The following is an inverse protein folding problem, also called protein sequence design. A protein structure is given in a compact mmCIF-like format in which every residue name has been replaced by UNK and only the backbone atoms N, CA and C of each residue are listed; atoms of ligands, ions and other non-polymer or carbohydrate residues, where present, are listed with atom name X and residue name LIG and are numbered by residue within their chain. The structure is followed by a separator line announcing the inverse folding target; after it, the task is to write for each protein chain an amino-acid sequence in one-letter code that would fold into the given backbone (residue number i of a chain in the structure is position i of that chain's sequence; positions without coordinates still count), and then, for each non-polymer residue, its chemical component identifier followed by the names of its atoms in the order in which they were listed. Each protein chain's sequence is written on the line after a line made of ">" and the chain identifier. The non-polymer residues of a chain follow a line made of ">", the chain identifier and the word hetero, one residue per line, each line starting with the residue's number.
data_IF_277247831173
#
_entry.id   IF_277247831173
#
_cell.length_a   1.000
_cell.length_b   1.000
_cell.length_c   1.000
_cell.angle_alpha   90.00
_cell.angle_beta   90.00
_cell.angle_gamma   90.00
#
_symmetry.space_group_name_H-M   'P 1'
#
loop_
_entity.id
_entity.type
_entity.pdbx_description
1 polymer ?
#
# COMPACT_ATOMS: atom_id res chain seq x y z
N UNK A 1 -33.28 2.77 15.04
CA UNK A 1 -31.91 2.71 15.61
C UNK A 1 -31.12 1.47 15.25
N UNK A 2 -30.05 1.55 14.06
CA UNK A 2 -29.04 0.51 13.67
C UNK A 2 -28.28 -0.68 14.72
N UNK A 3 -27.98 0.40 15.21
CA UNK A 3 -27.14 0.07 16.75
C UNK A 3 -28.22 -1.01 17.50
N UNK A 4 -29.24 -0.77 18.23
CA UNK A 4 -29.97 -1.90 18.60
C UNK A 4 -30.10 -2.97 18.01
N UNK A 5 -30.47 -2.96 16.96
CA UNK A 5 -30.84 -4.27 15.93
C UNK A 5 -29.19 -4.98 16.09
N UNK A 6 -28.28 -4.21 15.41
CA UNK A 6 -26.92 -5.01 15.53
C UNK A 6 -26.95 -5.72 17.14
N UNK A 7 -26.49 -4.87 18.03
CA UNK A 7 -26.84 -5.45 19.54
C UNK A 7 -27.25 -6.46 19.87
N UNK A 8 -28.51 -7.17 19.06
CA UNK A 8 -29.81 -7.86 19.63
C UNK A 8 -29.01 -8.86 18.48
N UNK A 9 -28.89 -8.98 17.34
CA UNK A 9 -28.38 -10.10 16.23
C UNK A 9 -26.92 -10.41 16.78
N UNK A 10 -26.09 -9.94 17.19
CA UNK A 10 -24.84 -10.20 18.04
C UNK A 10 -24.59 -10.19 19.15
N UNK A 11 -25.76 -10.35 20.37
CA UNK A 11 -25.64 -10.45 21.64
C UNK A 11 -24.98 -11.58 21.78
N UNK A 12 -25.20 -13.06 21.06
CA UNK A 12 -23.68 -13.91 21.94
C UNK A 12 -22.28 -14.19 21.51
N UNK A 13 -22.37 -12.92 20.66
CA UNK A 13 -20.98 -12.76 20.33
C UNK A 13 -20.14 -11.57 21.63
N UNK A 14 -21.29 -10.75 22.08
CA UNK A 14 -21.03 -8.83 22.72
C UNK A 14 -20.70 -9.88 24.42
N UNK A 15 -21.01 -11.17 24.80
CA UNK A 15 -20.78 -11.56 25.95
C UNK A 15 -19.29 -11.98 26.45
N UNK A 16 -19.48 -11.30 27.15
CA UNK A 16 -17.60 -11.62 27.87
C UNK A 16 -17.52 -13.04 27.28
N UNK A 17 -15.49 -12.97 27.41
CA UNK A 17 -15.15 -14.23 27.08
C UNK A 17 -15.79 -15.20 27.91
N UNK A 18 -15.30 -14.86 29.17
CA UNK A 18 -15.73 -15.64 30.40
C UNK A 18 -17.29 -16.51 30.12
N UNK A 19 -18.67 -15.75 29.95
CA UNK A 19 -19.19 -16.03 30.19
C UNK A 19 -19.78 -16.91 28.40
N UNK A 20 -18.83 -16.81 27.60
CA UNK A 20 -18.87 -17.60 26.51
C UNK A 20 -17.74 -19.09 26.93
N UNK A 21 -17.48 -19.06 28.21
CA UNK A 21 -16.88 -20.63 28.50
C UNK A 21 -14.85 -20.44 28.36
N UNK A 22 -14.63 -19.45 27.95
CA UNK A 22 -13.28 -19.01 28.03
C UNK A 22 -12.65 -18.92 29.67
N UNK A 23 -12.01 -19.79 29.87
CA UNK A 23 -11.01 -19.52 30.74
C UNK A 23 -9.88 -18.20 30.70
N UNK A 24 -9.42 -18.00 31.46
CA UNK A 24 -7.69 -17.07 31.06
C UNK A 24 -7.89 -16.01 30.49
N UNK A 25 -9.00 -15.46 30.08
CA UNK A 25 -9.06 -14.28 28.58
C UNK A 25 -9.51 -12.78 29.54
N UNK A 26 -8.31 -12.48 30.04
CA UNK A 26 -8.53 -11.23 31.34
C UNK A 26 -7.96 -9.80 30.29
N UNK A 27 -8.01 -10.35 28.67
CA UNK A 27 -6.89 -8.73 28.61
C UNK A 27 -7.75 -8.14 26.82
N UNK A 28 -8.72 -8.09 26.29
CA UNK A 28 -8.74 -7.59 25.15
C UNK A 28 -7.64 -6.72 24.74
N UNK A 29 -6.99 -6.10 25.46
CA UNK A 29 -6.58 -5.01 25.21
C UNK A 29 -4.88 -5.42 24.35
N UNK A 30 -4.29 -6.39 23.86
CA UNK A 30 -3.33 -6.72 23.68
C UNK A 30 -3.63 -6.65 21.70
N UNK A 31 -4.95 -7.34 21.51
CA UNK A 31 -5.38 -7.28 20.43
C UNK A 31 -5.60 -5.82 19.91
N UNK A 32 -5.98 -4.83 20.56
CA UNK A 32 -6.05 -3.62 19.69
C UNK A 32 -4.93 -2.65 19.96
N UNK A 33 -3.71 -3.05 20.68
CA UNK A 33 -2.58 -2.75 20.81
C UNK A 33 -1.87 -3.10 19.88
N UNK A 34 -2.02 -4.43 19.26
CA UNK A 34 -1.09 -5.03 18.08
C UNK A 34 -1.80 -4.28 17.03
N UNK A 35 -2.94 -4.03 16.85
CA UNK A 35 -4.11 -3.51 15.69
C UNK A 35 -3.54 -2.33 14.96
N UNK A 36 -3.02 -1.49 15.73
CA UNK A 36 -2.17 -0.04 15.24
C UNK A 36 -0.77 -0.81 14.12
N UNK A 37 -0.12 -1.52 14.96
CA UNK A 37 1.12 -1.60 14.06
C UNK A 37 0.75 -1.97 12.51
N UNK A 38 -0.44 -3.20 12.48
CA UNK A 38 -0.79 -3.53 11.33
C UNK A 38 -1.30 -2.56 10.22
N UNK A 39 -2.51 -1.54 10.95
CA UNK A 39 -3.08 -0.52 10.20
C UNK A 39 -2.04 0.51 9.61
N UNK A 40 -1.12 1.25 10.40
CA UNK A 40 -0.26 2.31 9.71
C UNK A 40 0.07 1.57 8.90
N UNK A 41 0.64 0.05 8.51
CA UNK A 41 1.60 -0.29 7.34
C UNK A 41 1.22 -0.93 6.29
N UNK A 42 -0.75 -1.26 6.95
CA UNK A 42 -1.02 -2.21 5.63
C UNK A 42 -2.65 -1.20 4.92
N UNK A 43 -3.10 0.14 5.84
CA UNK A 43 -4.01 0.48 5.71
C UNK A 43 -3.62 1.58 3.78
N UNK A 44 -4.70 1.74 3.34
CA UNK A 44 -4.23 2.09 1.37
C UNK A 44 -3.78 3.51 1.63
N UNK A 45 -2.61 3.83 2.05
CA UNK A 45 -1.89 5.71 2.56
C UNK A 45 -1.63 5.59 0.91
N UNK A 46 -2.26 5.33 -0.23
CA UNK A 46 -1.16 5.05 -1.70
C UNK A 46 -0.61 4.25 -1.65
N UNK A 47 -0.61 3.39 -1.05
CA UNK A 47 0.54 2.01 -0.86
C UNK A 47 -0.33 0.82 -1.53
N UNK A 48 -0.05 0.34 -2.47
CA UNK A 48 -0.94 -1.20 -2.87
C UNK A 48 0.05 -2.05 -2.92
N UNK A 49 -0.16 -3.79 -2.37
CA UNK A 49 0.47 -4.65 -1.89
C UNK A 49 -0.25 -5.70 -3.28
N UNK A 50 0.72 -6.68 -3.80
CA UNK A 50 0.40 -7.69 -4.14
C UNK A 50 -0.19 -8.38 -3.00
N UNK A 51 -0.36 -9.91 -3.24
CA UNK A 51 -0.84 -10.66 -2.33
C UNK A 51 0.50 -11.22 -1.14
N UNK A 52 1.56 -11.36 -1.99
CA UNK A 52 2.81 -12.01 -1.87
C UNK A 52 3.32 -10.88 -0.88
N UNK A 53 3.59 -9.47 -1.38
CA UNK A 53 3.98 -8.28 -0.70
C UNK A 53 3.24 -8.04 0.59
N UNK A 54 1.79 -8.43 0.08
CA UNK A 54 1.17 -8.51 1.68
C UNK A 54 1.34 -9.06 3.33
N UNK A 55 1.63 -10.27 2.28
CA UNK A 55 1.48 -11.49 2.91
C UNK A 55 3.45 -11.36 4.14
N UNK A 56 4.43 -11.02 3.12
CA UNK A 56 5.80 -10.50 3.77
C UNK A 56 5.29 -9.31 4.53
N UNK A 57 4.99 -8.43 4.36
CA UNK A 57 4.76 -7.02 5.10
C UNK A 57 4.54 -7.28 6.37
N UNK A 58 2.99 -8.70 6.78
CA UNK A 58 2.46 -8.70 7.70
C UNK A 58 3.99 -9.91 8.63
N UNK A 59 4.42 -10.28 7.63
CA UNK A 59 5.55 -11.09 8.84
C UNK A 59 6.69 -10.28 9.37
N UNK A 60 6.97 -9.52 8.46
CA UNK A 60 8.06 -8.23 8.92
C UNK A 60 7.16 -7.61 10.03
N UNK A 61 5.79 -6.98 10.52
CA UNK A 61 5.47 -6.58 11.05
C UNK A 61 5.49 -7.57 12.65
N UNK A 62 5.35 -8.95 12.58
CA UNK A 62 4.83 -9.69 13.76
C UNK A 62 6.37 -9.74 13.74
N UNK A 63 6.96 -9.96 13.04
CA UNK A 63 8.84 -10.35 13.20
C UNK A 63 9.15 -9.53 14.16
N UNK A 64 9.00 -7.91 13.89
CA UNK A 64 9.43 -6.70 14.32
C UNK A 64 8.54 -7.07 16.19
N UNK A 65 7.29 -7.05 15.84
CA UNK A 65 6.26 -6.76 17.63
C UNK A 65 6.73 -8.09 18.63
N UNK A 66 7.79 -8.97 18.03
CA UNK A 66 8.07 -9.94 18.81
C UNK A 66 9.78 -9.95 18.84
N UNK A 67 10.25 -8.66 18.52
CA UNK A 67 11.63 -8.55 18.64
C UNK A 67 12.32 -9.76 17.66
N UNK A 68 12.16 -10.74 16.73
CA UNK A 68 12.76 -11.68 16.36
C UNK A 68 13.02 -11.16 14.66
N UNK A 69 13.10 -10.02 14.90
CA UNK A 69 12.95 -8.78 13.40
C UNK A 69 14.59 -9.52 12.20
N UNK A 70 15.51 -9.10 13.49
CA UNK A 70 17.22 -9.49 13.00
C UNK A 70 17.15 -10.77 12.71
N UNK A 71 16.49 -11.84 13.66
CA UNK A 71 16.33 -13.12 12.78
C UNK A 71 15.57 -13.60 11.76
N UNK A 72 14.58 -12.89 11.76
CA UNK A 72 13.81 -13.14 10.57
C UNK A 72 14.54 -12.37 9.15
N UNK A 73 15.12 -11.26 9.00
CA UNK A 73 16.04 -11.01 8.08
C UNK A 73 17.08 -11.82 7.67
N UNK A 74 17.65 -11.87 8.59
CA UNK A 74 18.74 -13.25 8.55
C UNK A 74 18.85 -14.39 7.87
N UNK A 75 17.66 -15.12 7.92
CA UNK A 75 17.03 -16.15 7.40
C UNK A 75 16.43 -15.59 5.89
N UNK A 76 16.08 -14.49 6.26
CA UNK A 76 15.80 -14.33 4.65
C UNK A 76 17.04 -14.07 3.37
N UNK A 77 17.71 -13.62 4.35
CA UNK A 77 19.29 -13.49 3.27
C UNK A 77 20.27 -14.74 3.23
N UNK A 78 19.79 -15.42 4.26
CA UNK A 78 20.66 -16.97 4.13
C UNK A 78 20.00 -17.87 2.45
N UNK A 79 18.87 -17.53 2.77
CA UNK A 79 18.05 -18.18 1.74
C UNK A 79 17.99 -17.31 0.27
N UNK A 80 18.08 -15.83 0.45
CA UNK A 80 18.97 -15.58 -0.79
C UNK A 80 20.24 -15.92 -1.21
N UNK A 81 21.26 -15.92 -0.29
CA UNK A 81 22.10 -16.17 -0.32
C UNK A 81 22.86 -18.07 -1.08
N UNK A 82 21.59 -18.26 -0.64
CA UNK A 82 21.52 -20.07 -1.31
C UNK A 82 21.05 -20.52 -2.96
N UNK A 83 20.31 -19.63 -4.11
CA UNK A 83 20.30 -19.39 -5.02
C UNK A 83 21.36 -19.42 -5.82
N UNK A 84 21.71 -19.80 -6.21
CA UNK A 84 23.05 -19.66 -6.72
C UNK A 84 23.18 -18.13 -7.48
N UNK A 85 24.31 -17.88 -7.08
CA UNK A 85 24.90 -16.22 -7.82
C UNK A 85 24.58 -16.44 -9.05
N UNK A 86 23.33 -15.49 -9.80
CA UNK A 86 23.50 -15.60 -10.90
C UNK A 86 24.77 -15.08 -11.45
N UNK A 87 25.61 -15.48 -12.01
CA UNK A 87 26.71 -15.24 -12.64
C UNK A 87 26.50 -15.15 -14.24
N UNK A 88 25.21 -13.93 -14.39
CA UNK A 88 25.08 -13.20 -16.04
C UNK A 88 25.65 -11.93 -15.47
N UNK A 89 27.30 -12.07 -15.55
CA UNK A 89 27.88 -11.08 -16.31
C UNK A 89 27.25 -10.74 -17.62
N UNK A 90 26.74 -11.43 -17.99
CA UNK A 90 25.82 -11.48 -19.36
C UNK A 90 24.82 -9.96 -19.71
N UNK A 91 24.23 -9.56 -18.34
CA UNK A 91 23.85 -8.79 -18.25
C UNK A 91 24.04 -7.37 -18.21
N UNK A 92 25.20 -7.11 -18.03
CA UNK A 92 26.05 -5.56 -18.61
C UNK A 92 26.10 -5.84 -19.79
N UNK A 93 25.08 -5.80 -20.87
CA UNK A 93 25.31 -5.35 -21.85
C UNK A 93 25.38 -3.92 -21.98
N UNK A 94 26.69 -3.01 -22.41
CA UNK A 94 26.40 -1.82 -21.71
C UNK A 94 25.63 -1.28 -22.62
N UNK A 95 24.74 -0.77 -22.28
CA UNK A 95 23.16 0.17 -22.83
C UNK A 95 23.93 1.45 -23.29
N UNK A 96 24.20 1.54 -24.52
CA UNK A 96 24.66 2.41 -25.35
C UNK A 96 23.30 3.47 -25.56
N UNK A 97 22.81 4.51 -24.22
CA UNK A 97 21.77 5.04 -24.23
C UNK A 97 22.23 6.23 -25.06
N UNK A 98 21.80 6.68 -26.28
CA UNK A 98 21.75 8.23 -26.58
C UNK A 98 21.31 9.16 -25.57
N UNK A 99 21.78 9.86 -24.97
CA UNK A 99 20.97 10.60 -24.20
C UNK A 99 20.17 11.20 -24.46
N UNK A 100 20.09 12.15 -25.85
CA UNK A 100 18.90 12.59 -26.28
C UNK A 100 17.55 11.99 -26.53
N UNK A 101 17.77 10.80 -26.80
CA UNK A 101 16.71 9.37 -26.48
C UNK A 101 15.99 9.32 -25.36
N UNK A 102 17.08 9.01 -24.05
CA UNK A 102 16.42 8.95 -22.67
C UNK A 102 15.87 10.54 -21.87
N UNK A 103 16.66 11.66 -22.33
CA UNK A 103 15.55 12.63 -21.84
C UNK A 103 14.70 13.45 -23.04
N UNK A 104 14.12 12.64 -23.97
CA UNK A 104 13.01 12.67 -24.88
C UNK A 104 11.81 12.71 -23.58
N UNK A 105 10.81 12.99 -23.24
CA UNK A 105 10.05 13.27 -22.80
C UNK A 105 8.87 12.37 -23.31
N UNK A 106 8.36 11.36 -22.59
CA UNK A 106 7.45 10.67 -23.61
C UNK A 106 6.02 11.10 -23.20
N UNK A 107 5.36 10.64 -23.96
CA UNK A 107 3.81 11.19 -23.94
C UNK A 107 3.44 10.44 -22.66
N UNK A 108 2.66 11.88 -21.41
CA UNK A 108 2.06 11.33 -20.74
C UNK A 108 1.40 10.11 -20.89
N UNK A 109 0.95 9.01 -20.31
CA UNK A 109 0.56 7.84 -20.43
C UNK A 109 -0.98 8.32 -19.08
N UNK A 110 -1.96 8.43 -19.98
CA UNK A 110 -2.92 9.13 -19.01
C UNK A 110 -3.20 7.74 -17.58
N UNK A 111 -3.84 8.40 -16.52
CA UNK A 111 -3.98 7.15 -15.34
C UNK A 111 -5.07 6.72 -15.97
N UNK A 112 -5.80 5.71 -15.71
CA UNK A 112 -6.84 4.20 -15.81
C UNK A 112 -7.80 4.97 -14.27
N UNK A 113 -8.76 5.72 -15.22
CA UNK A 113 -10.27 6.31 -14.28
C UNK A 113 -10.38 7.90 -14.22
N UNK A 114 -8.72 8.23 -15.41
CA UNK A 114 -9.39 10.21 -15.51
C UNK A 114 -10.50 10.26 -16.29
N UNK A 115 -11.14 11.12 -15.86
CA UNK A 115 -12.24 11.52 -17.04
C UNK A 115 -12.00 12.67 -17.74
N UNK A 116 -11.75 12.47 -19.06
CA UNK A 116 -10.97 13.30 -20.04
C UNK A 116 -11.98 14.60 -19.98
N UNK A 117 -11.95 15.85 -19.48
CA UNK A 117 -12.98 16.61 -19.73
C UNK A 117 -12.02 17.88 -20.31
N UNK A 118 -12.93 18.97 -21.12
CA UNK A 118 -12.28 20.10 -21.99
C UNK A 118 -13.47 21.01 -21.58
N UNK A 119 -12.35 21.76 -20.86
CA UNK A 119 -13.01 23.44 -20.50
C UNK A 119 -13.50 24.01 -21.40
N UNK A 120 -15.20 24.19 -22.16
CA UNK A 120 -14.87 25.20 -23.79
C UNK A 120 -14.62 26.75 -23.47
N UNK A 121 -14.19 27.17 -24.30
CA UNK A 121 -13.35 28.48 -24.26
C UNK A 121 -14.20 29.24 -24.94
N UNK A 122 -15.53 29.73 -24.23
CA UNK A 122 -17.17 30.68 -24.95
C UNK A 122 -16.46 32.01 -24.74
N UNK A 123 -15.32 32.49 -24.42
CA UNK A 123 -14.87 33.45 -24.27
C UNK A 123 -13.86 34.05 -24.35
N UNK A 124 -13.54 35.36 -24.49
CA UNK A 124 -11.83 36.06 -25.22
C UNK A 124 -11.01 35.32 -24.63
N UNK A 125 -9.77 34.96 -25.22
CA UNK A 125 -8.78 34.61 -24.33
C UNK A 125 -7.90 35.65 -23.30
N UNK A 126 -8.28 36.75 -23.87
CA UNK A 126 -7.53 37.90 -22.37
C UNK A 126 -8.39 38.03 -20.92
N UNK A 127 -9.80 36.90 -21.11
CA UNK A 127 -10.04 37.24 -19.98
C UNK A 127 -9.75 35.90 -18.97
N UNK A 128 -10.14 35.59 -17.61
CA UNK A 128 -9.40 35.35 -16.66
C UNK A 128 -9.69 33.69 -16.79
N UNK A 129 -11.07 33.21 -17.69
CA UNK A 129 -11.15 31.27 -18.25
C UNK A 129 -10.29 31.76 -19.09
N UNK A 130 -9.70 32.45 -19.98
CA UNK A 130 -9.04 32.18 -21.39
C UNK A 130 -7.67 31.89 -20.54
N UNK A 131 -7.36 32.82 -19.86
CA UNK A 131 -5.94 32.51 -19.24
C UNK A 131 -5.68 31.50 -18.51
N UNK A 132 -6.20 31.08 -17.11
CA UNK A 132 -6.57 29.84 -16.83
C UNK A 132 -6.06 28.64 -17.66
N UNK A 133 -6.99 28.84 -19.12
CA UNK A 133 -6.86 27.57 -20.04
C UNK A 133 -5.61 27.73 -20.63
N UNK A 134 -4.81 28.88 -20.69
CA UNK A 134 -3.68 28.90 -21.54
C UNK A 134 -2.40 28.48 -20.60
N UNK A 135 -2.63 28.38 -18.88
CA UNK A 135 -1.87 27.97 -17.98
C UNK A 135 -1.77 26.20 -17.76
N UNK A 136 -3.20 25.95 -18.52
CA UNK A 136 -3.25 24.33 -18.27
C UNK A 136 -2.87 23.39 -19.40
N UNK A 137 -2.85 23.96 -20.31
CA UNK A 137 -2.33 23.36 -21.85
C UNK A 137 -0.83 23.94 -22.21
N UNK A 138 -0.10 24.57 -20.80
CA UNK A 138 1.81 24.41 -21.34
C UNK A 138 2.21 24.05 -20.47
#
# INVERSE_FOLDING_TARGET
>A
MRLRKYLQRNWRYILSPQMRGFKDIHLIGSVESSHRAFTYRMKKQGKSWTKQGAKAMIGLIEARMNGELQASLNTILEQLTVLPRVAQTSLLQEMHIRTGEFLRKAPTKPSIGAVQGIIPINTATSRPMGQLFKALTH
#
